data_IF_656497705646
#
_entry.id   IF_656497705646
#
_cell.length_a   1.000
_cell.length_b   1.000
_cell.length_c   1.000
_cell.angle_alpha   90.00
_cell.angle_beta   90.00
_cell.angle_gamma   90.00
#
_symmetry.space_group_name_H-M   'P 1'
#
loop_
_entity.id
_entity.type
_entity.pdbx_description
1 polymer ?
#
# COMPACT_ATOMS: atom_id res chain seq x y z
N UNK A 1 -7.02 -17.44 11.21
CA UNK A 1 -7.69 -15.60 10.56
C UNK A 1 -7.13 -15.15 11.78
N UNK A 2 -6.42 -13.99 11.75
CA UNK A 2 -6.33 -12.85 12.73
C UNK A 2 -7.06 -12.18 13.60
N UNK A 3 -6.63 -12.06 14.30
CA UNK A 3 -7.39 -11.00 14.97
C UNK A 3 -6.92 -9.34 15.32
N UNK A 4 -7.36 -8.35 15.54
CA UNK A 4 -6.80 -6.90 15.24
C UNK A 4 -5.54 -6.87 16.40
N UNK A 5 -5.68 -7.65 17.41
CA UNK A 5 -4.50 -7.44 18.54
C UNK A 5 -3.26 -8.07 17.50
N UNK A 6 -3.71 -8.99 16.90
CA UNK A 6 -2.67 -10.31 16.57
C UNK A 6 -2.22 -9.18 15.62
N UNK A 7 -2.87 -8.66 14.31
CA UNK A 7 -2.52 -8.15 13.00
C UNK A 7 -1.61 -6.60 13.94
N UNK A 8 -2.10 -5.76 15.18
CA UNK A 8 -0.75 -4.91 15.89
C UNK A 8 0.42 -5.39 16.01
N UNK A 9 0.17 -6.19 16.85
CA UNK A 9 1.51 -6.97 17.38
C UNK A 9 2.55 -7.63 16.23
N UNK A 10 1.56 -7.84 15.03
CA UNK A 10 2.97 -7.77 13.52
C UNK A 10 3.36 -6.81 13.06
N UNK A 11 2.53 -5.69 13.30
CA UNK A 11 3.36 -4.54 12.86
C UNK A 11 3.97 -3.86 14.00
N UNK A 12 4.43 -4.14 14.81
CA UNK A 12 5.09 -3.57 16.21
C UNK A 12 6.11 -4.28 15.77
N UNK A 13 6.12 -5.76 15.39
CA UNK A 13 7.36 -6.60 15.16
C UNK A 13 8.53 -6.44 13.75
N UNK A 14 7.55 -5.23 13.24
CA UNK A 14 8.07 -5.29 11.57
C UNK A 14 8.91 -4.47 11.73
N UNK A 15 10.32 -4.29 10.99
CA UNK A 15 11.15 -4.08 10.77
C UNK A 15 11.08 -2.98 9.57
N UNK A 16 10.39 -2.89 8.91
CA UNK A 16 9.67 -2.08 7.88
C UNK A 16 8.80 -1.19 8.43
N UNK A 17 8.17 -1.11 9.82
CA UNK A 17 7.09 -0.49 10.18
C UNK A 17 7.26 0.34 11.03
N UNK A 18 6.97 1.75 11.05
CA UNK A 18 7.37 2.98 11.26
C UNK A 18 6.34 3.17 12.44
N UNK A 19 7.08 3.35 13.82
CA UNK A 19 6.27 3.89 14.70
C UNK A 19 5.95 5.45 15.34
N UNK A 20 4.73 5.85 15.47
CA UNK A 20 4.24 7.28 15.70
C UNK A 20 3.86 7.49 16.59
N UNK A 21 4.07 8.15 17.92
CA UNK A 21 3.14 8.59 19.43
C UNK A 21 3.33 9.38 18.93
N UNK A 22 1.86 9.96 19.78
CA UNK A 22 1.32 11.49 19.82
C UNK A 22 -0.09 11.29 20.79
N UNK A 23 -0.03 12.54 21.45
CA UNK A 23 -1.16 12.64 22.21
C UNK A 23 -2.41 11.52 22.86
N UNK A 24 -1.93 10.74 23.10
CA UNK A 24 -2.28 9.29 23.75
C UNK A 24 -2.43 8.14 22.54
N UNK A 25 -2.33 8.49 21.57
CA UNK A 25 -2.25 7.18 20.85
C UNK A 25 -1.16 6.24 20.29
N UNK A 26 -0.75 5.27 19.94
CA UNK A 26 0.54 4.72 18.80
C UNK A 26 0.07 4.24 17.62
N UNK A 27 0.47 4.72 16.69
CA UNK A 27 0.37 4.38 15.24
C UNK A 27 1.39 3.36 14.59
N UNK A 28 1.33 2.76 13.85
CA UNK A 28 2.51 2.07 13.13
C UNK A 28 2.05 2.30 11.23
N UNK A 29 3.34 2.44 10.90
CA UNK A 29 2.61 2.90 9.23
C UNK A 29 3.92 2.09 8.57
N UNK A 30 3.74 1.40 7.71
CA UNK A 30 4.05 0.78 6.73
C UNK A 30 3.42 1.35 5.16
N UNK A 31 4.19 1.47 4.24
CA UNK A 31 3.84 1.51 3.07
C UNK A 31 2.96 2.37 2.49
N UNK A 32 2.55 3.63 3.23
CA UNK A 32 1.00 4.26 3.28
C UNK A 32 -0.21 3.54 4.02
N UNK A 33 0.37 2.45 4.67
CA UNK A 33 -1.00 1.97 5.48
C UNK A 33 -0.69 1.92 7.22
N UNK A 34 -1.56 2.58 7.52
CA UNK A 34 -0.97 2.47 9.17
C UNK A 34 -2.39 2.05 9.81
N UNK A 35 -2.09 1.43 10.84
CA UNK A 35 -2.87 0.93 12.40
C UNK A 35 -2.44 1.79 13.14
N UNK A 36 -3.97 2.20 13.66
CA UNK A 36 -3.79 2.95 15.02
C UNK A 36 -4.82 2.26 16.16
N UNK A 37 -4.19 2.24 16.81
CA UNK A 37 -4.62 2.09 18.42
C UNK A 37 -5.07 3.26 19.43
N UNK A 38 -6.30 3.03 19.04
CA UNK A 38 -7.14 4.34 19.75
C UNK A 38 -6.94 3.28 21.28
N UNK A 39 -7.39 4.93 22.01
CA UNK A 39 -8.36 4.15 23.82
C UNK A 39 -8.92 3.59 23.82
N UNK A 40 -9.28 2.69 24.74
CA UNK A 40 -10.22 1.40 24.22
C UNK A 40 -10.08 0.06 23.51
N UNK A 41 -8.63 0.08 23.56
CA UNK A 41 -8.70 -1.56 22.42
C UNK A 41 -9.00 -1.25 20.95
N UNK A 42 -9.99 -0.60 20.62
CA UNK A 42 -10.24 -0.23 18.87
C UNK A 42 -9.09 0.11 17.77
N UNK A 43 -9.05 -0.72 17.10
CA UNK A 43 -8.04 -0.47 16.05
C UNK A 43 -8.84 -0.07 14.86
N UNK A 44 -7.95 0.85 14.38
CA UNK A 44 -8.41 1.37 13.05
C UNK A 44 -7.36 1.27 12.23
N UNK A 45 -7.53 0.61 10.77
CA UNK A 45 -6.17 0.45 9.35
C UNK A 45 -6.67 1.81 8.59
N UNK A 46 -5.89 2.67 8.73
CA UNK A 46 -5.75 3.96 7.38
C UNK A 46 -5.31 4.08 6.17
N UNK A 47 -5.59 3.99 4.71
CA UNK A 47 -4.62 4.05 4.10
C UNK A 47 -4.80 5.64 3.54
N UNK A 48 -3.14 6.20 3.82
CA UNK A 48 -2.89 7.63 3.69
C UNK A 48 -2.52 8.28 2.36
N UNK A 49 -2.66 7.17 1.43
CA UNK A 49 -2.28 7.80 0.43
C UNK A 49 -3.87 7.88 -0.62
N UNK A 50 -4.56 7.52 -0.22
CA UNK A 50 -6.28 7.12 -0.80
C UNK A 50 -6.89 8.72 -0.45
N UNK A 51 -7.29 9.14 -0.02
CA UNK A 51 -8.23 10.36 0.61
C UNK A 51 -6.91 11.76 0.33
N UNK A 52 -6.14 11.99 -0.30
CA UNK A 52 -5.25 12.77 -0.68
C UNK A 52 -4.62 14.25 0.70
N UNK A 53 -5.58 15.01 0.50
CA UNK A 53 -4.82 15.49 2.46
C UNK A 53 -5.80 14.66 3.28
N UNK A 54 -6.59 14.04 3.59
CA UNK A 54 -7.16 13.16 4.22
C UNK A 54 -6.80 11.84 4.82
N UNK A 55 -6.93 11.20 5.85
CA UNK A 55 -6.52 9.94 6.33
C UNK A 55 -7.87 9.17 5.40
N UNK A 56 -7.83 7.86 4.89
CA UNK A 56 -9.25 6.99 4.87
C UNK A 56 -9.11 5.86 5.24
N UNK A 57 -9.87 5.32 5.81
CA UNK A 57 -9.75 3.92 6.22
C UNK A 57 -10.14 3.42 5.48
N UNK A 58 -9.73 1.57 5.47
CA UNK A 58 -9.62 0.63 4.51
C UNK A 58 -10.99 0.23 4.48
N UNK A 59 -11.20 -0.54 2.99
CA UNK A 59 -12.60 -1.13 2.79
C UNK A 59 -12.67 -2.28 4.46
N UNK A 60 -14.09 -2.78 4.15
CA UNK A 60 -14.39 -3.92 5.01
C UNK A 60 -13.44 -5.45 3.98
N UNK A 61 -13.42 -4.94 2.67
CA UNK A 61 -12.74 -6.42 1.87
C UNK A 61 -11.14 -6.20 2.69
N UNK A 62 -10.73 -4.79 2.55
CA UNK A 62 -9.00 -5.10 2.87
C UNK A 62 -9.33 -5.20 4.21
N UNK A 63 -10.04 -5.05 5.22
CA UNK A 63 -9.81 -5.60 6.66
C UNK A 63 -10.10 -7.02 7.09
N UNK A 64 -10.35 -7.70 5.99
CA UNK A 64 -10.86 -9.23 5.95
C UNK A 64 -9.72 -9.46 5.37
N UNK A 65 -8.90 -8.80 4.16
CA UNK A 65 -7.61 -9.27 3.77
C UNK A 65 -6.22 -9.22 4.99
N UNK A 66 -6.73 -8.27 5.70
CA UNK A 66 -5.60 -8.20 7.02
C UNK A 66 -5.55 -9.73 7.97
N UNK A 67 -7.03 -9.63 8.16
CA UNK A 67 -7.72 -10.83 9.08
C UNK A 67 -6.79 -12.43 8.63
N UNK A 68 -7.30 -11.94 6.92
CA UNK A 68 -6.53 -13.58 6.12
C UNK A 68 -5.03 -13.86 6.43
N UNK A 69 -4.37 -12.65 6.21
CA UNK A 69 -2.96 -12.55 5.39
C UNK A 69 -2.12 -12.34 6.99
N UNK A 70 -2.52 -11.18 7.51
CA UNK A 70 -1.97 -10.73 8.46
C UNK A 70 -1.08 -9.15 8.05
N UNK A 71 -0.45 -8.66 8.68
CA UNK A 71 -0.08 -7.31 8.74
C UNK A 71 0.99 -7.29 7.18
N UNK A 72 2.00 -7.63 7.09
CA UNK A 72 3.17 -7.48 6.03
C UNK A 72 2.33 -8.02 4.60
N UNK A 73 1.65 -9.05 4.75
CA UNK A 73 1.59 -9.80 3.38
C UNK A 73 0.14 -9.12 2.63
N UNK A 74 -0.70 -8.11 4.02
CA UNK A 74 -2.33 -7.35 3.22
C UNK A 74 -1.47 -6.30 3.10
N UNK A 75 -0.48 -5.65 3.61
CA UNK A 75 0.07 -4.01 3.07
C UNK A 75 0.56 -4.87 1.77
N UNK A 76 1.46 -5.68 1.36
CA UNK A 76 2.36 -5.93 0.01
C UNK A 76 0.82 -5.74 -0.65
N UNK A 77 -0.16 -6.59 -0.97
CA UNK A 77 -0.89 -7.24 -1.64
C UNK A 77 -2.01 -5.58 -1.85
N UNK A 78 -2.12 -5.12 -1.15
CA UNK A 78 -2.70 -3.81 -1.07
C UNK A 78 -1.72 -2.69 -1.98
N UNK A 79 -0.73 -2.38 -1.90
CA UNK A 79 0.70 -1.64 -2.29
C UNK A 79 0.49 -2.87 -4.13
N UNK A 80 0.70 -3.66 -4.18
CA UNK A 80 0.71 -4.39 -5.66
C UNK A 80 -0.49 -3.88 -6.18
N UNK A 81 -1.54 -3.69 -5.54
CA UNK A 81 -3.19 -3.45 -6.24
C UNK A 81 -2.79 -1.61 -6.69
N UNK A 82 -2.21 -0.94 -6.01
CA UNK A 82 -2.24 0.67 -6.28
C UNK A 82 -1.02 0.84 -7.06
N UNK A 83 -0.19 0.33 -7.23
CA UNK A 83 1.21 0.03 -8.70
C UNK A 83 0.06 -0.25 -9.78
N UNK A 84 -0.49 -1.68 -9.75
CA UNK A 84 -1.58 -2.08 -10.94
C UNK A 84 -2.26 -1.03 -11.51
N UNK A 85 -2.98 -0.55 -10.59
CA UNK A 85 -3.76 1.20 -10.61
C UNK A 85 -3.17 2.32 -11.42
N UNK A 86 -1.82 2.84 -10.82
CA UNK A 86 -0.70 3.72 -11.12
C UNK A 86 -0.68 3.44 -12.63
N UNK A 87 0.23 1.69 -13.24
CA UNK A 87 0.78 1.78 -14.51
C UNK A 87 -0.82 1.59 -15.50
N UNK A 88 -2.09 1.15 -14.68
CA UNK A 88 -3.25 1.19 -15.95
C UNK A 88 -3.51 3.15 -15.98
N UNK A 89 -3.30 3.59 -15.53
CA UNK A 89 -3.58 4.97 -15.06
C UNK A 89 -2.43 5.55 -16.44
N UNK A 90 -1.01 5.34 -16.34
CA UNK A 90 0.15 5.87 -17.15
C UNK A 90 -0.44 5.29 -18.97
N UNK A 91 -0.86 3.79 -18.75
CA UNK A 91 -0.87 3.40 -20.43
C UNK A 91 -2.27 4.42 -20.65
N UNK A 92 -3.22 4.73 -20.09
CA UNK A 92 -4.09 5.44 -20.63
C UNK A 92 -3.59 7.14 -21.05
N UNK A 93 -2.79 7.26 -20.34
CA UNK A 93 -2.03 8.44 -20.48
C UNK A 93 -1.26 8.96 -21.80
N UNK A 94 -0.29 7.50 -21.94
CA UNK A 94 0.24 7.12 -22.83
C UNK A 94 -0.71 6.82 -24.38
N UNK A 95 -1.52 6.28 -24.05
CA UNK A 95 -2.63 5.81 -25.78
C UNK A 95 -3.30 7.62 -25.84
N UNK A 96 -3.64 8.63 -24.59
CA UNK A 96 -4.07 9.38 -25.33
C UNK A 96 -3.18 10.22 -26.02
N UNK A 97 -1.84 10.43 -25.60
CA UNK A 97 -0.85 11.39 -26.03
C UNK A 97 0.02 10.87 -27.17
N UNK A 98 -0.50 9.44 -27.71
CA UNK A 98 -0.08 8.82 -28.98
C UNK A 98 -0.81 9.15 -29.67
N UNK A 99 -2.28 9.53 -29.17
CA UNK A 99 -3.12 10.00 -30.20
C UNK A 99 -3.41 11.59 -30.69
N UNK A 100 -2.54 12.10 -29.99
CA UNK A 100 -2.76 13.71 -29.81
C UNK A 100 -2.15 14.71 -30.63
N UNK A 101 -1.04 13.60 -31.43
CA UNK A 101 0.06 13.86 -32.45
C UNK A 101 1.16 14.97 -32.08
N UNK A 102 1.37 15.04 -30.28
CA UNK A 102 2.18 16.92 -29.62
C UNK A 102 2.97 16.58 -28.98
N UNK A 103 3.60 15.56 -28.28
CA UNK A 103 4.44 15.52 -27.60
C UNK A 103 5.92 14.17 -27.43
N UNK A 104 6.45 14.41 -27.98
CA UNK A 104 7.82 13.08 -27.96
C UNK A 104 8.39 12.79 -26.67
N UNK A 105 8.80 13.76 -25.70
CA UNK A 105 8.98 14.44 -24.48
C UNK A 105 8.00 13.52 -23.25
N UNK A 106 7.02 14.24 -23.43
CA UNK A 106 5.84 13.86 -22.28
C UNK A 106 5.57 12.15 -22.94
N UNK A 107 5.61 11.39 -23.50
CA UNK A 107 5.64 10.08 -24.26
C UNK A 107 7.22 9.57 -23.60
N UNK A 108 7.82 9.88 -23.45
CA UNK A 108 9.20 9.54 -22.41
C UNK A 108 9.04 9.70 -21.60
N UNK A 109 8.52 10.62 -20.84
CA UNK A 109 8.09 10.92 -19.28
C UNK A 109 7.47 9.79 -18.33
N UNK A 110 6.38 9.65 -19.57
CA UNK A 110 5.44 8.37 -19.29
C UNK A 110 5.93 7.11 -19.28
N UNK A 111 6.77 6.46 -20.32
CA UNK A 111 7.71 5.38 -20.00
C UNK A 111 8.40 5.14 -19.14
N UNK A 112 9.23 6.59 -18.59
CA UNK A 112 9.85 5.86 -17.48
C UNK A 112 9.50 6.37 -16.37
N UNK A 113 8.42 6.43 -16.15
CA UNK A 113 7.39 6.77 -14.85
C UNK A 113 7.20 5.30 -14.48
N UNK A 114 6.58 4.26 -16.21
CA UNK A 114 6.08 3.25 -16.28
C UNK A 114 6.71 2.50 -15.47
N UNK A 115 8.17 2.29 -16.06
CA UNK A 115 9.27 1.64 -15.60
C UNK A 115 9.38 1.55 -14.20
N UNK A 116 9.48 3.04 -13.79
CA UNK A 116 9.82 3.44 -12.36
C UNK A 116 8.80 2.45 -11.44
N UNK A 117 7.55 2.55 -12.31
CA UNK A 117 5.46 2.00 -10.49
C UNK A 117 6.33 0.68 -11.34
N UNK A 118 6.67 0.22 -12.34
CA UNK A 118 6.90 -1.64 -12.61
C UNK A 118 8.46 -2.25 -11.61
N UNK A 119 9.38 -1.49 -11.44
CA UNK A 119 10.36 -2.07 -10.72
C UNK A 119 9.79 -1.98 -9.27
N UNK A 120 9.09 -0.94 -8.85
CA UNK A 120 8.59 -1.55 -7.37
C UNK A 120 7.64 -2.66 -7.33
N UNK A 121 6.60 -2.75 -8.11
CA UNK A 121 5.87 -3.94 -8.12
C UNK A 121 6.90 -4.84 -8.32
N UNK A 122 7.37 -4.86 -9.01
CA UNK A 122 8.24 -6.46 -9.18
C UNK A 122 9.47 -6.37 -7.48
N UNK A 123 9.35 -5.91 -7.15
CA UNK A 123 10.42 -5.70 -6.22
C UNK A 123 9.70 -6.03 -5.13
N UNK A 124 8.36 -5.60 -5.02
CA UNK A 124 7.42 -6.41 -3.70
C UNK A 124 6.54 -7.41 -4.02
N UNK A 125 6.35 -8.04 -5.02
CA UNK A 125 6.51 -9.43 -5.73
C UNK A 125 7.31 -10.37 -5.05
N UNK A 126 8.05 -10.37 -5.48
CA UNK A 126 9.43 -11.03 -5.04
C UNK A 126 9.71 -10.61 -3.32
N UNK A 127 9.42 -9.71 -2.55
CA UNK A 127 9.30 -9.72 -0.97
C UNK A 127 7.51 -10.74 -0.56
N UNK A 128 6.99 -10.67 -1.41
CA UNK A 128 5.74 -11.04 -0.93
C UNK A 128 5.97 -13.03 -1.58
N UNK A 129 6.38 -13.26 -2.25
CA UNK A 129 6.09 -14.79 -2.80
C UNK A 129 7.21 -15.14 -1.74
N UNK A 130 8.47 -14.08 -1.22
CA UNK A 130 9.27 -15.27 -0.29
C UNK A 130 8.83 -15.19 0.77
N UNK A 131 7.25 -14.07 1.50
CA UNK A 131 6.84 -14.60 2.69
C UNK A 131 5.61 -15.81 2.21
N UNK A 132 4.72 -16.21 1.50
CA UNK A 132 4.56 -17.24 1.30
C UNK A 132 5.57 -18.51 1.29
N UNK A 133 6.75 -18.46 0.73
CA UNK A 133 7.43 -19.58 0.99
C UNK A 133 8.28 -20.15 2.53
N UNK A 134 7.99 -19.23 3.28
CA UNK A 134 8.66 -18.78 4.51
C UNK A 134 7.72 -18.94 5.71
N UNK A 135 6.55 -19.72 4.98
CA UNK A 135 5.28 -20.57 6.05
C UNK A 135 4.86 -21.57 5.59
#
# INVERSE_FOLDING_TARGET
MFYMDEIYKQAEQDHGTRTFKGGGYTSLLFMGIRIVKQTDEKYIIEDMQRGGNYYQEITPEEYELFRKEGWRKAVFQIALKKYQDKVNKINESIQKEANSKKNQRSLQLYQEEKTRVLNKYYTITQKLNLLYENN
#
